data_IF_712138426042
#
_entry.id   IF_712138426042
#
_cell.length_a   1.000
_cell.length_b   1.000
_cell.length_c   1.000
_cell.angle_alpha   90.00
_cell.angle_beta   90.00
_cell.angle_gamma   90.00
#
_symmetry.space_group_name_H-M   'P 1'
#
loop_
_entity.id
_entity.type
_entity.pdbx_description
1 polymer ?
#
# COMPACT_ATOMS: atom_id res chain seq x y z
N UNK A 1 -21.29 8.72 42.02
CA UNK A 1 -21.68 8.04 40.88
C UNK A 1 -20.75 8.82 40.05
N UNK A 2 -20.22 10.16 39.84
CA UNK A 2 -19.26 10.67 38.99
C UNK A 2 -17.86 10.31 38.96
N UNK A 3 -17.42 9.89 39.67
CA UNK A 3 -16.53 9.52 39.44
C UNK A 3 -15.71 7.96 38.76
N UNK A 4 -16.76 6.90 38.95
CA UNK A 4 -17.05 5.61 38.18
C UNK A 4 -16.85 5.85 36.83
N UNK A 5 -17.35 7.13 35.88
CA UNK A 5 -17.22 6.88 34.74
C UNK A 5 -16.15 7.21 33.72
N UNK A 6 -15.25 8.03 34.78
CA UNK A 6 -13.71 8.72 34.40
C UNK A 6 -13.25 7.32 34.46
N UNK A 7 -13.10 6.20 35.52
CA UNK A 7 -12.04 4.88 35.10
C UNK A 7 -12.52 4.09 34.23
N UNK A 8 -13.58 4.12 33.88
CA UNK A 8 -13.92 3.22 33.05
C UNK A 8 -13.77 3.52 31.59
N UNK A 9 -13.60 4.98 31.37
CA UNK A 9 -13.11 5.58 30.05
C UNK A 9 -10.70 5.36 29.95
N UNK A 10 -11.00 5.32 31.13
CA UNK A 10 -9.30 5.43 31.43
C UNK A 10 -8.82 4.00 31.05
N UNK A 11 -9.46 2.91 31.87
CA UNK A 11 -9.14 1.46 31.89
C UNK A 11 -9.25 1.23 30.10
N UNK A 12 -10.40 1.48 28.92
CA UNK A 12 -11.01 1.32 27.83
C UNK A 12 -9.91 1.99 27.22
N UNK A 13 -8.67 2.68 27.25
CA UNK A 13 -7.66 3.78 27.04
C UNK A 13 -5.98 2.37 26.82
N UNK A 14 -6.29 1.98 27.68
CA UNK A 14 -4.67 1.27 28.16
C UNK A 14 -4.99 -0.12 26.95
N UNK A 15 -5.01 -0.30 26.74
CA UNK A 15 -4.88 -1.87 25.55
C UNK A 15 -3.16 -1.64 25.69
N UNK A 16 -2.68 -2.79 26.18
CA UNK A 16 -1.15 -2.87 26.62
C UNK A 16 -0.71 -3.10 24.79
N UNK A 17 0.65 -2.73 24.95
CA UNK A 17 1.36 -2.29 23.91
C UNK A 17 1.68 -4.19 23.66
N UNK A 18 1.02 -4.41 22.74
CA UNK A 18 0.97 -5.91 22.05
C UNK A 18 2.42 -5.64 20.97
N UNK A 19 3.02 -6.81 21.86
CA UNK A 19 4.72 -7.15 21.11
C UNK A 19 4.17 -7.53 19.88
N UNK A 20 5.13 -6.66 18.56
CA UNK A 20 5.04 -6.82 17.07
C UNK A 20 5.05 -8.08 16.65
N UNK A 21 3.98 -8.44 16.19
CA UNK A 21 4.22 -9.78 15.40
C UNK A 21 4.80 -9.38 14.33
N UNK A 22 6.04 -10.46 14.18
CA UNK A 22 6.79 -10.33 12.67
C UNK A 22 5.80 -10.34 11.22
N UNK A 23 5.95 -9.55 10.46
CA UNK A 23 4.99 -9.77 9.37
C UNK A 23 5.44 -10.92 8.58
N UNK A 24 4.60 -11.97 7.92
CA UNK A 24 4.71 -13.10 7.44
C UNK A 24 5.05 -12.94 6.14
N UNK A 25 5.67 -12.78 4.97
CA UNK A 25 5.73 -12.77 3.83
C UNK A 25 6.40 -13.65 3.05
N UNK A 26 5.55 -14.21 1.82
CA UNK A 26 6.19 -14.68 1.12
C UNK A 26 6.53 -14.54 -0.30
N UNK A 27 7.82 -15.11 -0.88
CA UNK A 27 7.54 -14.59 -2.11
C UNK A 27 7.76 -15.88 -3.16
N UNK A 28 6.88 -15.69 -3.90
CA UNK A 28 6.90 -17.32 -5.22
C UNK A 28 8.36 -17.20 -5.93
N UNK A 29 9.05 -18.31 -6.37
CA UNK A 29 10.30 -18.23 -6.75
C UNK A 29 9.71 -17.80 -7.55
N UNK A 30 11.44 -17.31 -8.46
CA UNK A 30 11.37 -16.76 -9.60
C UNK A 30 12.54 -16.84 -10.34
N UNK A 31 13.18 -16.24 -11.43
CA UNK A 31 13.99 -16.12 -12.41
C UNK A 31 14.57 -14.71 -12.34
N UNK A 32 14.00 -13.64 -12.37
CA UNK A 32 13.93 -12.34 -12.87
C UNK A 32 13.93 -11.43 -12.40
N UNK A 33 13.16 -11.38 -11.34
CA UNK A 33 12.58 -10.68 -10.39
C UNK A 33 14.01 -10.38 -9.22
N UNK A 34 14.17 -9.43 -8.65
CA UNK A 34 15.30 -9.42 -7.37
C UNK A 34 14.73 -8.57 -6.39
N UNK A 35 13.26 -8.83 -6.28
CA UNK A 35 12.72 -8.59 -4.99
C UNK A 35 12.86 -8.90 -3.61
N UNK A 36 13.46 -10.50 -3.95
CA UNK A 36 14.18 -11.11 -2.69
C UNK A 36 15.43 -10.08 -2.48
N UNK A 37 16.19 -9.44 -3.21
CA UNK A 37 17.60 -8.87 -2.54
C UNK A 37 17.19 -7.43 -2.33
N UNK A 38 15.64 -6.69 -2.55
CA UNK A 38 15.20 -5.33 -1.78
C UNK A 38 14.90 -6.00 -0.30
N UNK A 39 14.02 -7.20 -0.10
CA UNK A 39 13.38 -7.70 1.10
C UNK A 39 14.76 -7.88 1.90
N UNK A 40 15.75 -8.46 1.61
CA UNK A 40 17.42 -8.81 2.40
C UNK A 40 17.83 -7.34 2.65
N UNK A 41 17.85 -6.46 1.56
CA UNK A 41 18.41 -5.30 2.16
C UNK A 41 17.59 -4.31 3.23
N UNK A 42 16.45 -4.41 3.32
CA UNK A 42 15.04 -3.53 4.09
C UNK A 42 15.60 -5.40 5.63
N UNK A 43 16.13 -6.16 5.42
CA UNK A 43 16.21 -6.87 6.82
C UNK A 43 15.26 -7.25 7.04
N UNK A 44 13.96 -7.37 5.96
CA UNK A 44 12.34 -8.22 5.75
C UNK A 44 12.78 -9.91 5.78
N UNK A 45 12.23 -10.76 6.67
CA UNK A 45 12.09 -11.58 6.95
C UNK A 45 11.16 -12.52 5.55
N UNK A 46 11.42 -13.42 4.94
CA UNK A 46 10.17 -14.25 4.29
C UNK A 46 10.51 -15.35 3.69
N UNK A 47 9.38 -16.25 2.90
CA UNK A 47 9.62 -17.49 2.71
C UNK A 47 9.40 -17.30 1.43
N UNK A 48 10.39 -18.29 0.86
CA UNK A 48 9.50 -18.37 -1.00
C UNK A 48 8.88 -19.72 -1.06
N UNK A 49 8.04 -19.59 -1.68
CA UNK A 49 7.12 -20.62 -1.72
C UNK A 49 6.92 -21.02 -3.46
N UNK A 50 6.38 -22.18 -3.58
CA UNK A 50 6.69 -23.14 -5.05
C UNK A 50 5.10 -22.48 -5.77
N UNK A 51 5.84 -22.17 -7.18
CA UNK A 51 3.98 -21.96 -8.03
C UNK A 51 3.24 -23.06 -7.81
N UNK A 52 3.50 -24.09 -7.73
CA UNK A 52 2.83 -25.40 -7.09
C UNK A 52 1.62 -25.29 -5.86
N UNK A 53 2.25 -24.65 -4.82
CA UNK A 53 2.18 -23.84 -3.57
C UNK A 53 0.80 -23.18 -3.66
N UNK A 54 0.93 -22.18 -4.53
CA UNK A 54 -0.40 -21.35 -4.82
C UNK A 54 -2.11 -22.16 -4.70
N UNK A 55 -1.84 -23.21 -5.28
CA UNK A 55 -3.12 -23.88 -4.90
C UNK A 55 -3.71 -24.49 -3.54
N UNK A 56 -2.41 -24.57 -2.68
CA UNK A 56 -2.88 -24.67 -1.07
C UNK A 56 -3.61 -23.16 0.00
N UNK A 57 -4.61 -23.78 -0.02
CA UNK A 57 -5.61 -22.73 0.75
C UNK A 57 -4.53 -22.09 2.39
N UNK A 58 -3.96 -22.92 2.57
CA UNK A 58 -2.94 -22.70 3.75
C UNK A 58 -1.91 -21.27 3.11
N UNK A 59 -1.56 -21.47 2.14
CA UNK A 59 -0.30 -20.43 1.94
C UNK A 59 -0.63 -18.82 2.15
N UNK A 60 -2.27 -18.74 1.46
CA UNK A 60 -2.73 -17.37 1.71
C UNK A 60 -2.99 -16.99 3.62
N UNK A 61 -3.51 -17.90 4.14
CA UNK A 61 -3.70 -18.24 5.85
C UNK A 61 -2.40 -17.40 6.27
N UNK A 62 -1.07 -18.00 6.02
CA UNK A 62 0.10 -18.08 6.54
C UNK A 62 0.60 -16.93 7.05
N UNK A 63 0.59 -16.25 5.68
CA UNK A 63 1.02 -14.66 5.34
C UNK A 63 0.40 -13.50 5.79
N UNK A 64 0.51 -12.30 5.36
CA UNK A 64 0.21 -11.50 5.45
C UNK A 64 0.05 -10.32 3.99
N UNK A 65 1.68 -10.85 3.56
CA UNK A 65 2.21 -10.01 2.22
C UNK A 65 2.67 -11.41 1.37
N UNK A 66 2.38 -11.35 0.21
CA UNK A 66 2.15 -12.29 -0.96
C UNK A 66 3.16 -11.51 -2.26
N UNK A 67 4.68 -11.70 -2.74
CA UNK A 67 5.15 -11.05 -3.88
C UNK A 67 4.97 -12.12 -4.99
N UNK A 68 4.71 -11.53 -6.35
CA UNK A 68 4.46 -12.64 -7.60
C UNK A 68 5.29 -11.96 -8.66
N UNK A 69 6.09 -11.76 -8.34
CA UNK A 69 7.64 -11.57 -9.41
C UNK A 69 7.94 -12.12 -10.62
N UNK A 70 7.43 -11.00 -12.15
CA UNK A 70 8.19 -11.67 -12.78
C UNK A 70 9.08 -12.66 -12.98
N UNK A 71 8.62 -14.08 -14.21
CA UNK A 71 8.98 -15.17 -14.26
C UNK A 71 9.43 -16.33 -13.22
N UNK A 72 8.06 -16.13 -12.55
CA UNK A 72 7.25 -16.97 -11.29
C UNK A 72 7.51 -18.44 -12.51
N UNK A 73 8.02 -19.33 -11.98
CA UNK A 73 8.35 -20.54 -13.03
C UNK A 73 7.00 -20.85 -13.10
N UNK A 74 6.56 -21.49 -14.10
CA UNK A 74 6.04 -22.72 -14.75
C UNK A 74 7.43 -23.42 -14.96
N UNK A 75 7.66 -24.87 -13.75
CA UNK A 75 8.91 -25.62 -14.20
C UNK A 75 7.58 -26.43 -15.23
N UNK A 76 8.55 -27.38 -16.35
CA UNK A 76 10.20 -27.20 -16.98
C UNK A 76 9.88 -27.10 -18.07
N UNK A 77 11.24 -26.07 -18.55
CA UNK A 77 12.14 -25.98 -20.28
C UNK A 77 12.83 -26.90 -20.16
N UNK A 78 13.07 -27.53 -18.80
CA UNK A 78 14.15 -28.37 -18.99
C UNK A 78 14.38 -30.30 -18.81
N UNK A 79 12.85 -30.46 -19.22
CA UNK A 79 12.55 -31.56 -19.67
C UNK A 79 12.22 -32.53 -20.86
N UNK A 80 13.22 -31.95 -21.99
CA UNK A 80 12.75 -32.35 -23.34
C UNK A 80 14.48 -33.18 -23.10
N UNK A 81 14.43 -34.39 -22.75
CA UNK A 81 15.95 -35.31 -23.02
C UNK A 81 15.81 -35.55 -24.39
N UNK A 82 16.81 -34.90 -25.19
CA UNK A 82 16.80 -35.70 -26.62
C UNK A 82 17.83 -36.25 -26.50
N UNK A 83 17.50 -37.73 -26.53
CA UNK A 83 18.32 -39.21 -26.58
C UNK A 83 18.96 -38.78 -28.28
N UNK A 84 19.82 -38.41 -28.55
CA UNK A 84 20.46 -38.30 -30.44
C UNK A 84 21.19 -39.34 -30.36
N UNK A 85 21.77 -40.57 -31.04
CA UNK A 85 22.78 -40.91 -31.92
C UNK A 85 22.99 -40.43 -33.34
N UNK A 86 23.12 -40.33 -33.74
CA UNK A 86 23.42 -39.67 -35.27
C UNK A 86 22.34 -38.95 -35.52
N UNK A 87 21.76 -38.70 -36.96
CA UNK A 87 20.65 -38.54 -37.32
C UNK A 87 19.88 -38.33 -36.91
N UNK A 88 19.25 -38.84 -36.32
CA UNK A 88 17.69 -39.41 -35.91
C UNK A 88 17.46 -39.50 -34.45
N UNK A 89 16.42 -38.51 -34.01
CA UNK A 89 15.63 -38.64 -32.40
C UNK A 89 14.63 -40.01 -32.15
N UNK A 90 14.85 -40.36 -31.36
CA UNK A 90 14.92 -41.82 -30.98
C UNK A 90 13.57 -42.06 -29.53
N UNK A 91 13.27 -40.16 -29.31
CA UNK A 91 12.22 -40.21 -28.18
C UNK A 91 12.24 -39.17 -27.97
N UNK A 92 11.12 -38.74 -27.63
CA UNK A 92 10.33 -37.33 -26.42
C UNK A 92 9.79 -37.77 -25.36
N UNK A 93 10.55 -38.07 -24.33
CA UNK A 93 9.88 -38.12 -22.74
C UNK A 93 9.95 -36.92 -22.30
N UNK A 94 8.61 -36.38 -21.69
CA UNK A 94 8.36 -35.47 -20.78
C UNK A 94 8.56 -36.12 -19.37
N UNK A 95 9.79 -35.66 -18.60
CA UNK A 95 9.52 -36.09 -17.17
C UNK A 95 8.75 -35.60 -16.44
N UNK A 96 8.01 -36.53 -15.66
CA UNK A 96 6.85 -36.37 -15.07
C UNK A 96 7.20 -35.67 -14.07
N UNK A 97 6.03 -34.60 -13.62
CA UNK A 97 5.88 -33.30 -13.02
C UNK A 97 5.06 -32.10 -13.76
N UNK A 98 4.70 -32.38 -14.58
CA UNK A 98 3.83 -31.43 -15.22
C UNK A 98 2.74 -31.05 -14.23
N UNK A 99 2.79 -29.74 -13.26
CA UNK A 99 1.85 -29.09 -13.08
C UNK A 99 0.90 -27.78 -13.25
N UNK A 100 -0.16 -28.31 -13.52
CA UNK A 100 -0.97 -27.18 -14.55
C UNK A 100 -1.70 -26.61 -13.14
N UNK A 101 -1.64 -25.17 -12.49
CA UNK A 101 -2.71 -24.32 -11.62
C UNK A 101 -3.51 -24.52 -12.47
N UNK A 102 -4.86 -24.85 -11.34
CA UNK A 102 -6.21 -24.43 -12.05
C UNK A 102 -6.13 -22.78 -11.80
N UNK A 103 -5.74 -22.14 -12.62
CA UNK A 103 -6.07 -20.68 -13.24
C UNK A 103 -7.64 -20.10 -12.30
N UNK A 104 -8.51 -20.64 -12.38
CA UNK A 104 -10.16 -19.98 -11.70
C UNK A 104 -10.12 -20.25 -10.19
N UNK A 105 -9.41 -21.40 -9.80
CA UNK A 105 -9.12 -21.85 -8.30
C UNK A 105 -8.15 -20.62 -7.49
N UNK A 106 -7.00 -20.42 -8.70
CA UNK A 106 -5.96 -18.96 -8.14
C UNK A 106 -6.25 -17.91 -7.76
N UNK A 107 -7.34 -17.80 -8.83
CA UNK A 107 -7.75 -15.90 -8.93
C UNK A 107 -8.84 -16.02 -8.10
N UNK A 108 -9.44 -17.40 -7.27
CA UNK A 108 -10.46 -17.04 -6.25
C UNK A 108 -9.53 -17.08 -5.05
N UNK A 109 -8.98 -17.85 -4.76
CA UNK A 109 -7.71 -17.87 -3.58
C UNK A 109 -7.13 -16.63 -3.37
N UNK A 110 -7.06 -16.06 -4.32
CA UNK A 110 -6.16 -14.60 -4.61
C UNK A 110 -7.01 -13.37 -4.26
N UNK A 111 -8.45 -13.18 -5.30
CA UNK A 111 -9.03 -12.52 -4.97
C UNK A 111 -9.51 -12.39 -3.12
N UNK A 112 -9.73 -13.86 -2.46
CA UNK A 112 -10.21 -13.85 -0.81
C UNK A 112 -9.55 -13.20 -0.18
N UNK A 113 -8.38 -13.43 -0.05
CA UNK A 113 -6.67 -13.01 0.18
C UNK A 113 -6.88 -12.10 0.28
N UNK A 114 -6.61 -10.97 -1.16
CA UNK A 114 -6.65 -9.45 -0.87
C UNK A 114 -7.81 -8.91 -0.46
N UNK A 115 -8.87 -9.42 -0.85
CA UNK A 115 -10.59 -8.92 -0.13
C UNK A 115 -10.49 -8.99 1.75
N UNK A 116 -9.55 -9.69 1.71
CA UNK A 116 -9.68 -9.98 3.28
C UNK A 116 -8.41 -9.21 3.76
N UNK A 117 -8.10 -8.57 3.27
CA UNK A 117 -6.69 -7.36 3.87
C UNK A 117 -5.34 -7.91 3.75
N UNK A 118 -5.23 -9.05 2.76
CA UNK A 118 -3.61 -9.69 2.29
C UNK A 118 -3.24 -7.86 1.32
N UNK A 119 -1.76 -8.03 1.50
CA UNK A 119 -1.24 -7.11 0.27
C UNK A 119 -0.49 -8.32 -0.54
N UNK A 120 -0.21 -7.61 -1.85
CA UNK A 120 0.19 -8.47 -2.90
C UNK A 120 0.87 -7.73 -4.28
N UNK A 121 2.12 -7.90 -4.61
CA UNK A 121 3.06 -7.62 -5.73
C UNK A 121 3.01 -8.22 -6.60
N UNK A 122 2.83 -7.75 -7.98
CA UNK A 122 2.61 -7.89 -9.08
C UNK A 122 3.64 -7.54 -10.13
N UNK A 123 5.06 -8.00 -10.66
CA UNK A 123 5.59 -7.21 -11.28
C UNK A 123 5.46 -8.10 -13.09
N UNK A 124 5.47 -7.60 -14.15
CA UNK A 124 5.68 -7.80 -15.44
C UNK A 124 4.91 -8.94 -16.13
N UNK A 125 5.38 -10.08 -16.11
CA UNK A 125 4.58 -11.16 -16.98
C UNK A 125 3.12 -11.34 -16.11
N UNK A 126 3.85 -11.38 -14.02
CA UNK A 126 2.68 -11.62 -13.75
C UNK A 126 1.23 -11.12 -13.46
N UNK A 127 0.56 -9.80 -14.15
CA UNK A 127 -0.16 -9.07 -14.40
C UNK A 127 -1.46 -10.39 -14.94
N UNK A 128 -0.99 -11.33 -15.30
CA UNK A 128 -2.43 -12.69 -15.64
C UNK A 128 -3.15 -13.17 -14.70
N UNK A 129 -2.01 -13.43 -13.49
CA UNK A 129 -2.52 -13.56 -12.21
C UNK A 129 -3.82 -12.56 -11.56
N UNK A 130 -3.26 -11.18 -11.71
CA UNK A 130 -4.09 -10.24 -10.89
C UNK A 130 -5.18 -10.45 -12.02
N UNK A 131 -5.16 -9.97 -12.78
CA UNK A 131 -6.29 -10.11 -14.28
C UNK A 131 -7.04 -11.31 -14.14
N UNK A 132 -6.41 -12.63 -13.71
CA UNK A 132 -7.25 -13.38 -13.25
C UNK A 132 -8.53 -13.22 -12.48
N UNK A 133 -8.17 -12.53 -11.16
CA UNK A 133 -8.19 -12.57 -10.18
C UNK A 133 -9.30 -11.47 -10.19
N UNK A 134 -9.19 -10.12 -11.54
CA UNK A 134 -9.96 -9.19 -10.57
C UNK A 134 -10.74 -8.28 -12.53
N UNK A 135 -10.37 -9.00 -13.31
CA UNK A 135 -10.59 -8.95 -14.53
C UNK A 135 -10.17 -7.36 -14.77
N UNK A 136 -9.52 -6.28 -14.55
CA UNK A 136 -9.44 -5.15 -14.34
C UNK A 136 -8.47 -4.69 -15.94
N UNK A 137 -7.75 -5.24 -16.09
CA UNK A 137 -6.80 -4.67 -17.10
C UNK A 137 -6.72 -4.74 -19.19
N UNK A 138 -6.63 -3.53 -19.36
CA UNK A 138 -7.41 -3.21 -20.61
C UNK A 138 -5.57 -3.06 -21.27
N UNK A 139 -5.60 -3.58 -22.99
CA UNK A 139 -4.19 -3.92 -23.49
C UNK A 139 -4.39 -2.75 -24.60
N UNK A 140 -3.17 -2.18 -24.71
CA UNK A 140 -3.42 -1.89 -26.19
C UNK A 140 -3.72 -2.76 -27.56
N UNK A 141 -4.39 -2.87 -28.55
CA UNK A 141 -4.86 -3.35 -29.63
C UNK A 141 -5.09 -4.94 -28.68
N UNK A 142 -5.41 -5.06 -27.80
CA UNK A 142 -5.83 -6.49 -27.39
C UNK A 142 -4.47 -7.03 -26.83
N UNK A 143 -3.37 -7.04 -26.80
CA UNK A 143 -2.18 -7.82 -27.11
C UNK A 143 -0.97 -6.92 -25.68
N UNK A 144 -1.60 -7.82 -24.75
CA UNK A 144 -0.32 -7.11 -23.76
C UNK A 144 1.12 -6.71 -23.49
N UNK A 145 2.13 -7.34 -24.77
CA UNK A 145 3.51 -7.48 -25.07
C UNK A 145 4.30 -6.66 -26.00
N UNK A 146 3.63 -5.68 -25.88
CA UNK A 146 4.24 -4.71 -26.77
C UNK A 146 5.14 -3.48 -26.44
N UNK A 147 5.62 -3.80 -25.34
CA UNK A 147 6.21 -2.82 -24.53
C UNK A 147 7.98 -2.87 -25.65
N UNK A 148 8.73 -1.98 -25.91
CA UNK A 148 9.99 -1.58 -26.90
C UNK A 148 10.67 -1.14 -25.45
N UNK A 149 12.21 -2.48 -25.49
CA UNK A 149 13.33 -2.18 -24.82
C UNK A 149 13.59 -0.43 -24.93
N UNK A 150 14.03 0.16 -23.70
CA UNK A 150 14.45 1.42 -23.66
C UNK A 150 14.01 2.16 -22.35
N UNK A 151 14.17 3.57 -22.08
CA UNK A 151 14.23 4.27 -21.07
C UNK A 151 13.01 4.81 -20.74
N UNK A 152 12.17 4.96 -19.72
CA UNK A 152 10.85 5.70 -19.83
C UNK A 152 10.90 6.36 -18.78
N UNK A 153 10.36 7.97 -19.20
CA UNK A 153 10.56 9.09 -18.16
C UNK A 153 8.92 8.82 -17.11
N UNK A 154 9.25 8.51 -15.74
CA UNK A 154 7.94 8.45 -15.32
C UNK A 154 7.50 9.74 -15.12
N UNK A 155 6.91 9.62 -14.93
CA UNK A 155 5.77 10.97 -13.84
C UNK A 155 5.24 10.29 -12.65
N UNK A 156 5.81 10.52 -11.19
CA UNK A 156 5.54 10.21 -10.58
C UNK A 156 4.01 10.40 -9.68
N UNK A 157 3.79 10.30 -8.87
CA UNK A 157 1.91 10.71 -7.83
C UNK A 157 1.97 10.26 -7.06
N UNK A 158 1.01 10.63 -6.01
CA UNK A 158 0.44 10.53 -5.02
C UNK A 158 1.93 9.87 -3.64
N UNK A 159 1.76 8.88 -3.08
CA UNK A 159 2.39 8.46 -1.70
C UNK A 159 3.76 8.35 -2.83
N UNK A 160 4.04 8.21 -3.94
CA UNK A 160 4.89 7.65 -4.41
C UNK A 160 5.91 8.30 -4.62
N UNK A 161 5.61 9.84 -5.31
CA UNK A 161 5.98 11.24 -5.63
C UNK A 161 6.44 11.74 -4.37
N UNK A 162 5.78 12.18 -3.04
CA UNK A 162 5.98 12.09 -2.03
C UNK A 162 7.55 11.06 -1.04
N UNK A 163 7.36 10.10 -1.78
CA UNK A 163 8.56 8.77 -1.00
C UNK A 163 9.76 9.36 -2.24
N UNK A 164 10.17 9.45 -3.08
CA UNK A 164 10.99 9.62 -4.23
C UNK A 164 11.39 10.75 -3.50
N UNK A 165 10.74 11.94 -3.65
CA UNK A 165 11.46 12.82 -3.76
C UNK A 165 11.35 13.75 -4.80
N UNK A 166 11.05 12.79 -5.74
CA UNK A 166 11.44 14.14 -7.18
C UNK A 166 9.89 13.10 -8.22
N UNK A 167 9.31 14.62 -9.08
CA UNK A 167 8.25 13.99 -9.81
C UNK A 167 8.18 13.49 -10.87
N UNK A 168 10.10 12.96 -11.27
CA UNK A 168 10.45 12.29 -12.15
C UNK A 168 11.27 11.10 -12.20
N UNK A 169 11.01 10.11 -12.48
CA UNK A 169 12.18 9.12 -12.40
C UNK A 169 12.42 8.34 -13.50
N UNK A 170 13.48 7.95 -14.09
CA UNK A 170 14.33 7.38 -15.48
C UNK A 170 14.12 5.62 -15.36
N UNK A 171 12.79 4.90 -15.46
CA UNK A 171 13.37 3.68 -15.51
C UNK A 171 13.51 2.87 -17.01
N UNK A 172 14.70 2.14 -16.87
CA UNK A 172 15.61 1.58 -17.52
C UNK A 172 14.63 0.17 -18.30
N UNK A 173 14.16 -0.15 -19.10
CA UNK A 173 13.58 -1.55 -20.06
C UNK A 173 14.43 -2.57 -20.02
N UNK A 174 14.77 -3.14 -20.00
CA UNK A 174 15.79 -3.95 -20.37
C UNK A 174 15.81 -4.70 -21.67
N UNK A 175 14.43 -5.40 -21.77
CA UNK A 175 13.85 -5.58 -22.98
C UNK A 175 12.66 -5.49 -23.48
N UNK A 176 12.31 -6.05 -24.75
CA UNK A 176 11.42 -5.71 -25.54
C UNK A 176 10.18 -7.16 -24.96
N UNK A 177 9.28 -6.72 -25.36
CA UNK A 177 7.83 -7.56 -24.91
C UNK A 177 7.56 -7.83 -23.72
N UNK A 178 8.06 -6.42 -22.57
CA UNK A 178 7.39 -6.23 -21.63
C UNK A 178 5.77 -5.93 -21.85
N UNK A 179 5.31 -5.98 -20.25
CA UNK A 179 3.73 -5.33 -20.90
C UNK A 179 3.06 -4.45 -20.39
N UNK A 180 2.52 -3.95 -21.76
CA UNK A 180 2.40 -2.48 -21.66
C UNK A 180 1.18 -2.04 -21.30
N UNK A 181 0.25 -1.67 -19.87
CA UNK A 181 -1.18 -1.76 -19.90
C UNK A 181 -1.52 -0.66 -20.15
N UNK A 182 -2.41 -0.06 -21.01
CA UNK A 182 -3.54 0.82 -21.47
C UNK A 182 -4.42 1.20 -20.05
N UNK A 183 -4.65 0.90 -19.48
CA UNK A 183 -5.40 1.30 -18.28
C UNK A 183 -5.66 0.30 -17.60
N UNK A 184 -5.81 0.08 -15.94
CA UNK A 184 -6.55 -0.78 -15.06
C UNK A 184 -7.65 -0.19 -14.44
N UNK A 185 -8.85 -0.91 -14.15
CA UNK A 185 -10.26 -0.18 -14.08
C UNK A 185 -10.06 -0.31 -12.30
N UNK A 186 -10.64 1.07 -11.60
CA UNK A 186 -10.93 1.17 -10.39
C UNK A 186 -9.19 1.03 -9.76
N UNK A 187 -7.81 1.54 -10.58
CA UNK A 187 -6.59 1.66 -9.45
C UNK A 187 -5.95 3.27 -9.88
N UNK A 188 -5.57 3.52 -8.29
CA UNK A 188 -4.88 4.59 -8.19
C UNK A 188 -3.51 4.42 -8.74
N UNK A 189 -3.26 5.34 -10.47
CA UNK A 189 -1.74 5.21 -10.95
C UNK A 189 -1.20 5.88 -9.78
N UNK A 190 0.20 5.45 -9.78
CA UNK A 190 1.58 6.05 -8.86
C UNK A 190 2.46 6.31 -9.66
N UNK A 191 2.49 5.90 -11.07
CA UNK A 191 3.52 6.37 -11.96
C UNK A 191 3.00 5.95 -13.18
N UNK A 192 2.99 6.79 -14.61
CA UNK A 192 2.79 6.76 -15.61
C UNK A 192 3.85 7.23 -16.31
N UNK A 193 4.14 6.78 -18.12
CA UNK A 193 5.15 6.99 -19.06
C UNK A 193 4.89 7.28 -20.24
N UNK A 194 5.52 7.52 -21.46
CA UNK A 194 5.57 7.12 -22.36
C UNK A 194 6.25 6.22 -22.67
N UNK A 195 6.16 5.77 -23.71
CA UNK A 195 7.24 4.82 -24.04
C UNK A 195 6.52 3.96 -25.54
N UNK A 196 8.16 3.57 -26.16
CA UNK A 196 8.21 2.96 -27.68
C UNK A 196 7.16 1.90 -27.83
N UNK A 197 6.54 1.29 -28.77
CA UNK A 197 6.18 0.18 -29.01
C UNK A 197 6.01 -0.30 -30.64
N UNK A 198 6.23 -0.93 -30.91
CA UNK A 198 6.53 -1.48 -32.34
C UNK A 198 5.10 -1.07 -33.07
N UNK A 199 4.38 -0.03 -32.62
CA UNK A 199 2.92 0.58 -33.46
C UNK A 199 3.43 2.07 -33.30
N UNK A 200 4.02 2.35 -32.57
CA UNK A 200 4.37 3.72 -32.50
C UNK A 200 4.43 4.01 -31.04
N UNK A 201 4.75 5.64 -30.54
CA UNK A 201 4.58 5.67 -29.40
C UNK A 201 3.44 5.54 -28.73
N UNK A 202 3.38 4.89 -26.95
CA UNK A 202 1.99 5.09 -26.79
C UNK A 202 2.25 5.92 -24.84
N UNK A 203 1.10 6.09 -24.29
CA UNK A 203 1.37 6.40 -22.69
C UNK A 203 0.86 5.38 -21.89
N UNK A 204 0.70 5.02 -20.72
CA UNK A 204 0.01 4.37 -20.14
C UNK A 204 0.41 4.16 -18.20
N UNK A 205 -0.31 3.73 -17.30
CA UNK A 205 0.96 3.32 -16.16
C UNK A 205 1.77 1.84 -16.06
N UNK A 206 2.33 2.55 -15.30
CA UNK A 206 3.63 1.50 -15.43
C UNK A 206 3.60 1.07 -13.40
N UNK A 207 3.25 1.61 -13.11
CA UNK A 207 3.12 1.38 -11.27
C UNK A 207 1.76 2.26 -11.38
N UNK A 208 0.81 0.79 -10.63
CA UNK A 208 -0.46 0.94 -10.16
C UNK A 208 -0.51 0.18 -8.87
N UNK A 209 -1.66 0.71 -8.01
CA UNK A 209 -2.21 0.56 -6.55
C UNK A 209 -3.70 0.46 -6.90
N UNK A 210 -4.02 -1.13 -6.68
CA UNK A 210 -5.68 -1.47 -7.14
C UNK A 210 -6.03 -1.71 -5.16
N UNK A 211 -6.71 -0.80 -5.04
CA UNK A 211 -7.67 -0.79 -3.36
C UNK A 211 -9.12 -1.58 -3.54
N UNK A 212 -8.90 -3.26 -2.46
CA UNK A 212 -9.95 -3.77 -3.05
C UNK A 212 -10.24 -4.05 -1.27
N UNK A 213 -11.78 -3.69 -1.12
CA UNK A 213 -12.36 -3.98 0.50
C UNK A 213 -11.12 -3.62 0.93
N UNK A 214 -10.41 -4.57 2.04
CA UNK A 214 -9.87 -4.44 3.33
C UNK A 214 -8.24 -4.14 2.89
N UNK A 215 -8.10 -5.42 1.75
CA UNK A 215 -6.35 -5.12 1.20
C UNK A 215 -6.18 -4.38 -0.01
N UNK A 216 -4.87 -4.35 -0.82
CA UNK A 216 -4.59 -4.16 -2.07
C UNK A 216 -3.28 -4.96 -2.50
N UNK A 217 -3.38 -4.51 -4.22
CA UNK A 217 -2.10 -5.10 -4.45
C UNK A 217 -1.64 -3.92 -5.50
N UNK A 218 -0.42 -4.67 -5.53
CA UNK A 218 0.80 -3.54 -6.90
C UNK A 218 0.58 -3.94 -7.72
N UNK A 219 0.73 -3.13 -8.78
CA UNK A 219 1.65 -3.83 -10.27
C UNK A 219 2.24 -3.41 -10.64
N UNK A 220 3.61 -3.40 -11.44
CA UNK A 220 4.42 -2.82 -11.87
C UNK A 220 5.24 -3.53 -13.01
N UNK A 221 4.66 -2.66 -14.03
CA UNK A 221 5.29 -2.82 -15.29
C UNK A 221 6.86 -3.05 -15.35
N UNK A 222 7.61 -2.16 -14.27
CA UNK A 222 8.92 -2.01 -13.85
C UNK A 222 9.16 -3.33 -12.93
N UNK A 223 10.74 -3.65 -12.95
CA UNK A 223 11.33 -4.33 -11.55
C UNK A 223 12.98 -4.09 -12.31
N UNK A 224 13.70 -3.62 -11.44
CA UNK A 224 14.73 -3.68 -11.46
C UNK A 224 15.89 -4.79 -10.32
N UNK A 225 16.94 -5.22 -10.57
CA UNK A 225 18.23 -5.59 -9.59
C UNK A 225 18.66 -5.07 -8.57
N UNK A 226 18.82 -3.53 -8.53
CA UNK A 226 19.44 -2.71 -7.96
C UNK A 226 18.83 -3.04 -6.69
N UNK A 227 19.49 -2.84 -5.71
CA UNK A 227 19.38 -3.12 -4.45
C UNK A 227 18.46 -1.46 -3.65
N UNK A 228 19.26 -0.31 -4.45
CA UNK A 228 19.22 0.96 -3.77
C UNK A 228 17.85 1.73 -4.61
N UNK A 229 17.55 0.96 -5.52
CA UNK A 229 16.17 1.64 -6.33
C UNK A 229 14.93 2.30 -5.44
N UNK A 230 14.51 3.67 -5.18
CA UNK A 230 13.54 3.82 -4.72
C UNK A 230 12.11 3.04 -4.76
N UNK A 231 11.97 3.27 -6.10
CA UNK A 231 10.84 2.75 -6.50
C UNK A 231 10.32 1.12 -5.75
N UNK A 232 11.61 0.31 -6.23
CA UNK A 232 11.46 -1.24 -5.30
C UNK A 232 11.23 -1.33 -3.88
N UNK A 233 12.05 -0.18 -3.15
CA UNK A 233 11.91 0.44 -1.88
C UNK A 233 10.72 0.41 -1.12
N UNK A 234 10.19 1.30 -1.68
CA UNK A 234 8.45 1.92 -1.52
C UNK A 234 7.36 0.60 -2.06
N UNK A 235 7.97 -0.22 -2.88
CA UNK A 235 7.40 -1.51 -3.01
C UNK A 235 6.80 -2.38 -2.43
N UNK A 236 8.04 -2.80 -2.01
CA UNK A 236 8.26 -3.53 -1.07
C UNK A 236 7.99 -3.52 0.44
N UNK A 237 8.64 -2.35 0.78
CA UNK A 237 7.89 -1.67 2.37
C UNK A 237 6.74 -1.47 1.99
N UNK A 238 5.90 -1.11 1.67
CA UNK A 238 4.59 -1.09 1.37
C UNK A 238 3.92 -2.39 1.33
N UNK A 239 4.23 -3.05 0.15
CA UNK A 239 3.33 -4.66 0.54
C UNK A 239 3.55 -5.57 2.03
N UNK A 240 4.88 -5.21 2.12
CA UNK A 240 4.70 -5.91 3.66
C UNK A 240 4.36 -4.96 4.77
N UNK A 241 4.41 -3.96 5.36
CA UNK A 241 3.80 -2.90 6.02
C UNK A 241 3.03 -2.27 5.57
N UNK A 242 1.99 -2.69 4.83
CA UNK A 242 0.78 -1.59 4.38
C UNK A 242 -0.55 -1.86 5.94
N UNK A 243 -0.21 -3.36 6.65
CA UNK A 243 -0.97 -3.26 7.83
C UNK A 243 -0.45 -1.92 8.95
N UNK A 244 0.92 -1.36 9.21
CA UNK A 244 0.86 -0.45 10.10
C UNK A 244 0.39 0.50 9.50
N UNK A 245 0.78 0.91 8.58
CA UNK A 245 -0.06 2.13 7.86
C UNK A 245 -1.56 2.11 7.78
N UNK A 246 -2.30 1.06 7.62
CA UNK A 246 -3.81 1.00 7.59
C UNK A 246 -3.84 1.36 8.94
N UNK A 247 -3.64 0.47 10.49
CA UNK A 247 -3.39 0.77 11.65
C UNK A 247 -3.50 2.46 11.90
N UNK A 248 -1.96 2.46 11.68
CA UNK A 248 -2.10 4.33 11.95
C UNK A 248 -3.13 5.36 10.69
N UNK A 249 -3.70 4.96 9.49
CA UNK A 249 -4.52 6.03 9.27
C UNK A 249 -6.18 5.50 9.71
N UNK A 250 -6.01 4.14 10.43
CA UNK A 250 -7.59 4.44 11.11
C UNK A 250 -7.42 5.03 12.46
N UNK A 251 -5.92 5.50 12.86
CA UNK A 251 -5.91 5.98 14.21
C UNK A 251 -6.17 7.66 13.60
N UNK A 252 -5.29 8.26 12.96
CA UNK A 252 -5.78 9.39 12.14
C UNK A 252 -6.47 9.15 11.45
N UNK A 253 -7.81 8.99 11.00
CA UNK A 253 -8.85 9.03 10.72
C UNK A 253 -9.82 9.83 11.33
N UNK A 254 -9.84 9.40 12.80
CA UNK A 254 -10.59 10.02 14.04
C UNK A 254 -10.73 11.28 13.72
N UNK A 255 -9.91 12.09 13.28
CA UNK A 255 -9.95 13.90 13.47
C UNK A 255 -10.66 14.46 12.19
N UNK A 256 -11.69 13.27 10.77
CA UNK A 256 -12.07 14.49 10.04
C UNK A 256 -11.58 15.01 9.10
N UNK A 257 -9.80 15.15 9.42
CA UNK A 257 -9.18 15.50 8.54
C UNK A 257 -8.86 15.27 6.90
N UNK A 258 -9.21 16.00 6.18
CA UNK A 258 -8.39 15.47 4.23
C UNK A 258 -6.96 15.37 3.99
N UNK A 259 -7.23 13.99 3.83
CA UNK A 259 -5.89 13.11 4.06
C UNK A 259 -4.90 14.10 2.43
N UNK A 260 -3.62 13.67 2.90
CA UNK A 260 -2.09 13.99 2.02
C UNK A 260 -1.60 12.25 1.97
N UNK A 261 -0.53 12.78 2.15
CA UNK A 261 0.53 11.47 1.35
C UNK A 261 0.59 10.61 2.84
N UNK A 262 0.75 9.53 2.22
CA UNK A 262 0.70 8.33 3.36
C UNK A 262 2.11 7.21 2.81
N UNK A 263 2.84 6.92 4.06
CA UNK A 263 4.22 6.50 3.60
C UNK A 263 4.33 5.62 4.70
N UNK A 264 5.18 4.22 4.18
CA UNK A 264 5.40 3.52 4.95
C UNK A 264 7.23 3.01 4.64
N UNK A 265 8.05 3.42 5.43
CA UNK A 265 9.39 2.94 5.41
C UNK A 265 10.29 2.59 6.84
N UNK A 266 11.42 2.16 6.45
CA UNK A 266 12.39 1.97 7.43
C UNK A 266 13.87 2.91 7.31
N UNK A 267 14.28 3.09 8.23
CA UNK A 267 15.81 3.09 7.91
C UNK A 267 16.96 1.90 8.00
N UNK A 268 17.36 2.24 6.58
CA UNK A 268 17.97 0.89 6.26
C UNK A 268 19.57 1.02 7.07
N UNK A 269 20.49 0.44 6.97
CA UNK A 269 22.01 -0.25 7.27
C UNK A 269 22.43 1.43 6.89
N UNK A 270 23.07 2.25 7.57
CA UNK A 270 24.29 3.22 7.21
C UNK A 270 23.41 4.59 6.56
N UNK A 271 21.96 4.27 6.48
CA UNK A 271 21.06 5.64 6.78
C UNK A 271 21.41 6.10 7.89
N UNK A 272 21.58 7.34 7.85
CA UNK A 272 21.49 8.11 9.23
C UNK A 272 20.00 8.68 9.76
N UNK A 273 19.36 9.15 8.34
CA UNK A 273 18.19 9.59 8.12
C UNK A 273 17.24 9.91 7.01
N UNK A 274 16.23 9.21 6.91
CA UNK A 274 15.45 9.59 5.69
C UNK A 274 14.61 11.03 5.13
N UNK A 275 14.62 11.65 4.12
CA UNK A 275 14.45 12.19 3.90
C UNK A 275 13.06 12.03 2.77
N UNK A 276 11.87 12.66 2.79
CA UNK A 276 10.63 12.91 2.15
C UNK A 276 10.31 14.03 1.82
N UNK A 277 9.36 13.94 0.91
CA UNK A 277 8.29 15.10 0.88
C UNK A 277 7.21 14.87 0.54
N UNK A 278 6.76 16.22 1.62
CA UNK A 278 5.11 15.98 1.79
C UNK A 278 4.36 17.47 1.59
N UNK A 279 3.09 17.13 1.01
CA UNK A 279 2.51 18.44 0.15
C UNK A 279 1.66 18.60 1.54
N UNK A 280 1.80 20.38 1.77
CA UNK A 280 0.77 20.96 3.19
C UNK A 280 0.20 21.73 2.62
N UNK A 281 -0.83 22.16 3.56
CA UNK A 281 -2.03 22.82 2.85
C UNK A 281 -1.40 24.34 3.43
N UNK A 282 -2.03 25.47 3.13
CA UNK A 282 -1.89 26.64 3.86
C UNK A 282 -2.69 26.69 5.73
N UNK A 283 -2.22 26.60 6.76
CA UNK A 283 -3.02 27.06 7.76
C UNK A 283 -2.13 25.64 8.60
N UNK A 284 -3.06 24.68 9.50
CA UNK A 284 -2.98 23.47 10.11
C UNK A 284 -2.98 22.54 9.30
N UNK A 285 -2.03 21.21 9.35
CA UNK A 285 -1.28 20.12 9.10
C UNK A 285 -1.28 19.15 10.86
N UNK A 286 -1.73 18.40 9.96
CA UNK A 286 -0.64 17.13 10.97
C UNK A 286 -0.32 15.91 10.51
N UNK A 287 0.97 15.82 10.78
CA UNK A 287 1.97 14.40 10.57
C UNK A 287 1.85 13.62 11.42
N UNK A 288 1.02 12.78 11.33
CA UNK A 288 1.06 11.24 12.59
C UNK A 288 2.06 10.55 11.64
N UNK A 289 3.07 9.82 12.96
CA UNK A 289 3.84 9.14 12.93
C UNK A 289 3.42 7.90 14.14
N UNK A 290 3.75 6.69 13.25
CA UNK A 290 3.63 5.38 13.56
C UNK A 290 4.66 4.49 13.61
N UNK A 291 5.55 3.64 14.43
CA UNK A 291 6.09 2.54 14.24
C UNK A 291 5.85 1.71 15.38
N UNK A 292 6.30 -0.03 15.22
CA UNK A 292 5.80 -1.49 16.18
C UNK A 292 6.65 -0.86 16.94
N UNK A 293 7.71 -0.84 16.91
CA UNK A 293 8.65 -0.42 18.20
C UNK A 293 9.69 0.55 17.63
N UNK A 294 10.75 1.04 18.30
CA UNK A 294 12.10 1.87 18.32
C UNK A 294 11.10 3.17 18.83
N UNK A 295 12.11 4.17 18.51
CA UNK A 295 11.52 5.71 18.87
C UNK A 295 12.44 6.51 17.41
N UNK A 296 11.69 7.60 17.35
CA UNK A 296 11.94 8.26 16.05
C UNK A 296 12.08 9.95 16.38
N UNK A 297 12.43 10.53 15.88
CA UNK A 297 12.23 12.25 15.51
C UNK A 297 12.37 12.72 14.25
N UNK A 298 10.95 13.47 14.26
CA UNK A 298 10.38 13.90 12.77
C UNK A 298 10.44 15.39 13.00
N UNK A 299 11.27 15.57 11.74
CA UNK A 299 11.72 17.36 11.39
C UNK A 299 11.17 17.95 10.20
N UNK A 300 10.29 18.94 10.21
CA UNK A 300 9.53 19.48 8.85
C UNK A 300 10.54 20.79 8.16
N UNK A 301 10.89 20.34 7.04
CA UNK A 301 11.69 21.98 7.07
C UNK A 301 10.91 22.93 5.63
N UNK A 302 10.81 23.83 5.67
CA UNK A 302 10.63 24.85 4.31
C UNK A 302 11.56 25.63 3.93
N UNK A 303 11.98 25.09 2.64
CA UNK A 303 13.38 24.90 2.33
C UNK A 303 14.43 24.38 3.15
N UNK A 304 15.30 25.38 3.50
CA UNK A 304 16.20 25.22 4.66
C UNK A 304 15.59 25.30 6.32
N UNK A 305 14.70 26.35 6.56
CA UNK A 305 14.02 26.67 7.88
C UNK A 305 13.16 25.41 8.19
N UNK A 306 13.88 24.86 9.44
CA UNK A 306 13.12 24.30 10.54
C UNK A 306 11.54 24.39 10.72
N UNK A 307 10.37 24.14 10.42
CA UNK A 307 9.43 25.03 10.77
C UNK A 307 8.47 24.46 12.11
N UNK A 308 8.75 22.71 12.37
CA UNK A 308 8.52 21.84 12.58
C UNK A 308 9.60 20.98 13.25
N UNK A 309 9.41 20.33 14.79
CA UNK A 309 10.40 19.30 15.37
C UNK A 309 9.33 18.64 16.08
N UNK A 310 10.04 16.91 16.21
CA UNK A 310 9.19 16.48 17.18
C UNK A 310 10.38 15.07 17.74
N UNK A 311 10.84 15.25 18.68
CA UNK A 311 11.54 13.83 19.43
C UNK A 311 10.95 13.12 20.69
N UNK A 312 10.59 11.74 20.84
CA UNK A 312 9.82 11.32 21.57
C UNK A 312 9.84 10.46 21.74
N UNK A 313 10.03 9.76 22.83
CA UNK A 313 10.12 8.30 23.01
C UNK A 313 8.81 7.61 22.87
N UNK A 314 7.91 8.18 22.50
CA UNK A 314 6.46 7.31 21.69
C UNK A 314 6.75 6.31 20.45
N UNK A 315 5.77 5.62 20.56
CA UNK A 315 5.78 4.82 19.68
C UNK A 315 4.43 5.36 18.15
N UNK A 316 4.08 6.06 18.79
CA UNK A 316 3.02 6.60 18.25
C UNK A 316 2.62 8.40 18.02
N UNK A 317 3.01 9.24 17.67
CA UNK A 317 2.62 10.79 18.15
C UNK A 317 1.99 11.09 16.74
N UNK A 318 1.98 12.58 17.00
CA UNK A 318 1.50 13.64 15.83
C UNK A 318 2.07 14.72 16.09
N UNK A 319 2.56 15.33 15.33
CA UNK A 319 3.09 16.91 15.27
C UNK A 319 2.45 17.67 14.32
N UNK A 320 2.09 18.69 15.05
CA UNK A 320 1.15 19.23 14.38
C UNK A 320 2.08 20.85 14.14
N UNK A 321 1.76 20.77 12.43
CA UNK A 321 2.72 21.97 11.33
C UNK A 321 1.50 22.80 11.48
N UNK A 322 2.17 23.97 11.37
CA UNK A 322 1.34 25.26 10.60
C UNK A 322 2.30 25.93 9.53
N UNK A 323 1.72 25.05 8.61
CA UNK A 323 2.16 26.02 7.12
C UNK A 323 1.95 27.43 6.81
N UNK A 324 2.46 28.21 6.05
CA UNK A 324 2.21 29.56 5.93
C UNK A 324 1.95 30.08 4.46
N UNK A 325 2.46 29.01 3.45
CA UNK A 325 1.95 29.16 2.03
C UNK A 325 1.40 27.16 1.62
N UNK A 326 0.38 27.02 0.95
CA UNK A 326 0.58 25.69 0.55
C UNK A 326 1.36 25.32 -0.88
N UNK A 327 2.41 24.03 -0.35
CA UNK A 327 3.12 23.65 -1.32
C UNK A 327 4.04 22.17 -0.58
N UNK A 328 5.04 21.73 -1.04
CA UNK A 328 5.76 20.88 -0.97
C UNK A 328 6.72 20.90 -0.07
N UNK A 329 6.81 20.85 1.22
CA UNK A 329 7.56 20.46 2.78
C UNK A 329 8.49 19.11 2.69
N UNK A 330 10.15 19.32 3.04
CA UNK A 330 10.85 18.39 3.24
C UNK A 330 10.17 17.57 4.82
N UNK A 331 10.14 16.22 4.87
CA UNK A 331 9.91 15.63 6.43
C UNK A 331 11.12 14.75 6.25
N UNK A 332 11.70 15.22 7.18
CA UNK A 332 13.47 14.25 7.78
C UNK A 332 12.75 13.30 8.61
N UNK A 333 13.47 11.66 8.80
CA UNK A 333 13.26 11.33 10.13
C UNK A 333 14.51 10.17 10.52
N UNK A 334 14.62 10.95 11.57
CA UNK A 334 16.04 9.77 12.58
C UNK A 334 15.61 8.98 13.26
N UNK A 335 16.26 8.25 13.42
CA UNK A 335 16.05 7.04 14.48
C UNK A 335 16.47 7.59 15.68
N UNK A 336 15.81 7.67 17.11
CA UNK A 336 16.25 8.12 18.31
C UNK A 336 16.11 6.17 18.69
N UNK A 337 17.95 6.04 19.43
CA UNK A 337 18.07 4.83 20.20
C UNK A 337 17.88 3.89 18.68
N UNK A 338 17.41 2.63 19.28
CA UNK A 338 17.92 1.24 18.41
C UNK A 338 16.81 1.65 16.98
N UNK A 339 16.17 2.96 16.95
CA UNK A 339 15.80 3.08 15.96
C UNK A 339 15.91 2.45 14.34
N UNK A 340 16.90 1.57 13.80
CA UNK A 340 17.11 1.26 12.69
C UNK A 340 16.45 -0.37 12.37
N UNK A 341 15.85 -0.34 11.29
CA UNK A 341 15.70 -1.55 10.60
C UNK A 341 14.26 -2.09 11.30
N UNK A 342 13.69 -0.87 11.91
CA UNK A 342 12.27 -0.68 12.02
C UNK A 342 11.46 -0.09 11.26
N UNK A 343 10.35 -0.71 10.97
CA UNK A 343 9.19 -0.37 10.33
C UNK A 343 8.18 1.52 10.80
N UNK A 344 8.13 1.82 9.92
CA UNK A 344 7.36 3.36 10.41
C UNK A 344 6.43 3.47 9.28
N UNK A 345 5.53 4.15 9.54
CA UNK A 345 4.41 4.55 9.00
C UNK A 345 4.40 6.29 8.93
N UNK A 346 4.05 6.93 8.00
CA UNK A 346 3.81 8.45 8.28
C UNK A 346 2.26 8.61 7.59
N UNK A 347 1.56 9.49 8.11
CA UNK A 347 -0.08 10.21 7.35
C UNK A 347 0.20 11.67 7.71
N UNK A 348 0.04 11.75 6.31
CA UNK A 348 -0.10 13.40 6.57
C UNK A 348 -1.67 13.64 6.72
N UNK A 349 -1.82 14.39 7.70
CA UNK A 349 -3.67 15.29 7.21
C UNK A 349 -3.67 16.84 7.24
N UNK A 350 -4.56 17.32 6.50
CA UNK A 350 -4.92 18.84 6.53
C UNK A 350 -6.02 19.44 7.19
N UNK A 351 -6.25 20.36 7.86
CA UNK A 351 -7.44 20.64 8.53
C UNK A 351 -6.98 20.75 9.95
N UNK A 352 -7.91 21.27 10.74
CA UNK A 352 -7.96 21.62 12.18
C UNK A 352 -7.91 20.05 13.17
N UNK A 353 -7.41 19.65 13.91
CA UNK A 353 -7.82 18.68 14.80
C UNK A 353 -8.26 19.19 16.16
N UNK A 354 -10.12 18.91 15.56
CA UNK A 354 -11.15 19.39 17.00
C UNK A 354 -11.00 18.57 18.10
N UNK A 355 -12.31 17.64 17.33
CA UNK A 355 -12.55 16.38 18.46
C UNK A 355 -12.54 14.99 17.57
N UNK A 356 -12.12 13.70 18.62
CA UNK A 356 -12.27 12.49 17.80
C UNK A 356 -13.95 12.44 16.78
N UNK A 357 -14.13 12.06 16.03
CA UNK A 357 -15.41 12.04 14.79
C UNK A 357 -16.40 13.08 14.80
N UNK A 358 -15.89 14.30 15.18
CA UNK A 358 -17.07 15.64 14.49
C UNK A 358 -17.41 15.86 13.55
N UNK A 359 -17.35 15.10 12.56
CA UNK A 359 -18.24 14.91 11.52
C UNK A 359 -19.60 14.86 12.01
N UNK A 360 -19.47 13.10 12.78
CA UNK A 360 -20.07 12.35 12.94
C UNK A 360 -20.82 12.72 14.31
N UNK A 361 -20.17 13.46 15.18
CA UNK A 361 -20.93 13.85 16.17
C UNK A 361 -21.96 14.78 15.76
N UNK A 362 -21.79 15.98 14.80
CA UNK A 362 -22.19 16.94 14.09
C UNK A 362 -23.67 16.40 13.67
N UNK A 363 -23.38 15.53 12.48
CA UNK A 363 -24.68 14.70 11.68
C UNK A 363 -25.69 13.94 12.85
N UNK A 364 -25.17 13.89 13.41
CA UNK A 364 -26.05 12.68 14.84
C UNK A 364 -26.84 14.01 15.76
N UNK A 365 -26.04 15.28 16.28
CA UNK A 365 -26.49 16.54 16.32
C UNK A 365 -27.89 16.51 15.94
N UNK A 366 -27.32 16.98 14.62
CA UNK A 366 -28.30 17.28 13.53
C UNK A 366 -29.61 16.75 13.53
N UNK A 367 -29.43 15.31 13.14
CA UNK A 367 -30.27 14.32 13.03
C UNK A 367 -31.36 14.12 14.08
N UNK A 368 -31.05 14.00 15.35
CA UNK A 368 -31.71 14.22 16.74
C UNK A 368 -32.56 15.32 16.75
N UNK A 369 -32.22 17.27 16.29
CA UNK A 369 -32.39 18.08 15.92
C UNK A 369 -33.72 18.08 15.24
N UNK A 370 -33.22 17.53 13.97
CA UNK A 370 -34.99 17.41 13.22
C UNK A 370 -35.82 16.23 13.29
N UNK A 371 -35.29 15.12 14.25
CA UNK A 371 -36.67 14.32 14.84
C UNK A 371 -37.25 15.44 16.00
N UNK A 372 -36.34 15.80 17.11
CA UNK A 372 -36.99 17.18 18.39
C UNK A 372 -37.94 17.96 17.25
N UNK A 373 -37.45 18.44 16.62
CA UNK A 373 -38.31 19.76 15.59
C UNK A 373 -39.79 19.01 14.69
N UNK A 374 -39.60 18.08 14.45
CA UNK A 374 -40.87 17.02 14.09
C UNK A 374 -41.60 16.67 15.02
N UNK A 375 -41.15 16.25 16.06
CA UNK A 375 -42.06 16.26 17.27
C UNK A 375 -42.63 17.24 17.93
N UNK A 376 -41.92 18.56 17.63
CA UNK A 376 -42.39 19.44 18.47
C UNK A 376 -43.89 20.30 17.18
N UNK A 377 -43.60 20.27 16.19
CA UNK A 377 -44.45 20.82 14.78
C UNK A 377 -45.39 19.72 15.03
N UNK A 378 -45.17 18.30 14.83
CA UNK A 378 -45.94 17.58 15.28
C UNK A 378 -47.48 17.72 16.45
N UNK A 379 -46.37 17.96 17.59
CA UNK A 379 -47.71 18.56 19.20
C UNK A 379 -47.73 19.49 18.95
N UNK A 380 -47.84 20.77 18.32
CA UNK A 380 -48.67 21.80 18.07
C UNK A 380 -48.98 22.19 17.14
N UNK A 381 -48.56 20.83 15.72
CA UNK A 381 -50.41 21.32 14.47
C UNK A 381 -51.26 20.05 15.30
N UNK A 382 -51.08 18.98 15.99
CA UNK A 382 -51.87 17.94 17.04
C UNK A 382 -51.78 18.50 18.35
N UNK A 383 -52.77 19.40 18.76
CA UNK A 383 -52.46 19.63 20.50
C UNK A 383 -53.36 18.80 20.82
N UNK A 384 -53.28 17.88 21.34
CA UNK A 384 -53.99 16.94 22.20
C UNK A 384 -55.20 17.64 23.05
N UNK A 385 -56.10 17.57 22.25
CA UNK A 385 -57.18 18.19 22.87
C UNK A 385 -57.62 17.31 24.23
N UNK A 386 -56.98 17.50 25.46
CA UNK A 386 -57.13 16.79 26.78
C UNK A 386 -58.53 18.06 27.51
N UNK A 387 -59.36 17.56 27.38
CA UNK A 387 -60.33 17.95 28.06
C UNK A 387 -61.22 17.01 28.79
N UNK A 388 -60.36 16.34 29.51
CA UNK A 388 -61.03 15.45 30.29
C UNK A 388 -61.52 16.24 32.38
N UNK A 389 -62.70 16.71 31.96
CA UNK A 389 -63.27 16.79 33.05
C UNK A 389 -63.12 16.14 34.45
N UNK A 390 -62.44 15.98 35.16
CA UNK A 390 -62.19 14.99 36.40
C UNK A 390 -63.95 15.10 36.63
N UNK A 391 -64.59 13.79 36.59
CA UNK A 391 -66.08 13.91 37.51
C UNK A 391 -65.90 13.34 38.72
#
# INVERSE_FOLDING_TARGET
MRRLWAFAVVILLALPASAAVPVRVAVVANRYDSVEKCLQACRIPYTVIKYADLNHPDIYRRHDAIFFPSGMEPPPETSINILSRGTSIQGVTLREGHYELDRKELARKLRAFIDGGGSAYFSGYSWDILHGAYDDFSFFYGFPYIGSAGTIDLRLEEDLLGFVSSPRFSAHMPFSGWVAVKSISNADVLAGGRFDTPRGQKEGPVIVRLKRKRGEAYYTGYYTGETGNPIMRFLVIRVAFGRLLASLEAGAGRWDQTSGVRMVDMLLPGETSRRYTVPLKKGRNTIFFGSESGFFQADVYSGDALIASRQTWEREFALDVRATAEGMYGLRIFPAGNGRSIPYAISVKHGVRLVPYFRRVVLAFLFFLVIAALVFINRFMNPRKYSGRAR
#
